data_IF_761823601865
#
_entry.id   IF_761823601865
#
_cell.length_a   1.000
_cell.length_b   1.000
_cell.length_c   1.000
_cell.angle_alpha   90.00
_cell.angle_beta   90.00
_cell.angle_gamma   90.00
#
_symmetry.space_group_name_H-M   'P 1'
#
loop_
_entity.id
_entity.type
_entity.pdbx_description
1 polymer ?
#
# COMPACT_ATOMS: atom_id res chain seq x y z
N UNK A 1 -18.52 7.13 -1.89
CA UNK A 1 -17.53 6.02 -2.38
C UNK A 1 -17.41 6.15 -3.85
N UNK A 2 -15.88 6.29 -4.11
CA UNK A 2 -14.37 6.30 -4.76
C UNK A 2 -14.91 5.27 -6.45
N UNK A 3 -15.03 6.18 -7.37
CA UNK A 3 -14.96 5.41 -8.49
C UNK A 3 -13.67 4.73 -9.04
N UNK A 4 -12.88 3.76 -9.01
CA UNK A 4 -11.89 3.19 -9.44
C UNK A 4 -11.55 2.86 -10.71
N UNK A 5 -11.17 2.84 -11.74
CA UNK A 5 -10.75 3.11 -12.94
C UNK A 5 -9.69 2.48 -13.28
N UNK A 6 -9.79 1.10 -13.45
CA UNK A 6 -8.98 0.13 -13.63
C UNK A 6 -8.16 0.02 -14.99
N UNK A 7 -6.97 0.50 -15.31
CA UNK A 7 -6.43 -0.04 -16.93
C UNK A 7 -6.24 -1.53 -16.93
N UNK A 8 -7.34 -2.30 -16.28
CA UNK A 8 -6.97 -3.60 -16.51
C UNK A 8 -8.01 -4.39 -15.85
N UNK A 9 -9.21 -4.68 -16.93
CA UNK A 9 -10.62 -5.39 -16.40
C UNK A 9 -11.06 -6.60 -15.96
N UNK A 10 -9.33 -7.58 -16.38
CA UNK A 10 -9.59 -8.98 -16.22
C UNK A 10 -9.49 -9.19 -15.25
N UNK A 11 -10.40 -10.31 -14.72
CA UNK A 11 -10.72 -11.27 -13.64
C UNK A 11 -9.64 -11.86 -13.29
N UNK A 12 -9.69 -12.30 -12.24
CA UNK A 12 -7.84 -12.48 -11.23
C UNK A 12 -8.12 -14.70 -11.40
N UNK A 13 -6.76 -14.81 -12.16
CA UNK A 13 -7.32 -16.15 -11.96
C UNK A 13 -6.79 -16.84 -11.00
N UNK A 14 -7.19 -17.67 -9.96
CA UNK A 14 -7.07 -18.69 -9.00
C UNK A 14 -5.72 -19.34 -9.62
N UNK A 15 -4.29 -19.19 -9.23
CA UNK A 15 -3.38 -19.86 -9.57
C UNK A 15 -2.49 -20.82 -8.20
N UNK A 16 -2.69 -22.12 -8.89
CA UNK A 16 -1.96 -22.74 -7.55
C UNK A 16 -0.73 -22.55 -7.61
N UNK A 17 -0.13 -21.91 -5.88
CA UNK A 17 1.11 -21.21 -5.45
C UNK A 17 2.23 -21.94 -4.85
N UNK A 18 2.91 -22.53 -5.22
CA UNK A 18 3.99 -23.52 -4.19
C UNK A 18 4.76 -22.46 -2.89
N UNK A 19 4.89 -23.10 -2.23
CA UNK A 19 5.32 -22.26 -0.57
C UNK A 19 6.71 -21.57 -1.32
N UNK A 20 7.77 -21.61 -2.08
CA UNK A 20 8.89 -21.07 -2.71
C UNK A 20 8.67 -20.19 -2.86
N UNK A 21 7.16 -19.64 -4.00
CA UNK A 21 6.81 -18.67 -4.56
C UNK A 21 6.13 -17.65 -3.89
N UNK A 22 5.58 -18.05 -2.78
CA UNK A 22 5.06 -17.64 -1.81
C UNK A 22 5.89 -16.67 -0.71
N UNK A 23 6.41 -17.60 -0.27
CA UNK A 23 7.71 -16.72 0.28
C UNK A 23 8.29 -15.69 -0.05
N UNK A 24 8.79 -15.70 -1.66
CA UNK A 24 9.44 -14.91 -2.54
C UNK A 24 8.35 -13.38 -2.54
N UNK A 25 7.14 -14.03 -2.79
CA UNK A 25 6.33 -12.72 -2.61
C UNK A 25 5.95 -11.66 -1.36
N UNK A 26 5.99 -12.78 0.01
CA UNK A 26 5.76 -12.32 0.97
C UNK A 26 6.91 -11.47 1.60
N UNK A 27 8.61 -11.88 1.20
CA UNK A 27 9.72 -11.47 1.22
C UNK A 27 9.78 -10.37 0.28
N UNK A 28 9.54 -9.72 -0.98
CA UNK A 28 9.11 -9.01 -2.03
C UNK A 28 8.50 -7.49 -1.40
N UNK A 29 7.20 -8.43 -0.82
CA UNK A 29 6.64 -7.26 -0.11
C UNK A 29 7.09 -6.33 1.38
N UNK A 30 7.65 -6.90 2.06
CA UNK A 30 8.44 -7.06 3.49
C UNK A 30 9.70 -6.18 3.29
N UNK A 31 10.27 -6.51 2.01
CA UNK A 31 11.06 -5.64 1.48
C UNK A 31 11.08 -4.27 0.97
N UNK A 32 9.76 -4.36 0.25
CA UNK A 32 9.57 -3.29 -0.45
C UNK A 32 9.54 -2.36 0.97
N UNK A 33 8.40 -2.64 2.15
CA UNK A 33 8.26 -1.95 2.79
C UNK A 33 9.03 -1.12 3.71
N UNK A 34 10.32 -2.40 4.03
CA UNK A 34 11.66 -2.00 4.40
C UNK A 34 12.30 -0.66 4.30
N UNK A 35 12.17 -0.56 2.42
CA UNK A 35 12.66 0.51 1.44
C UNK A 35 12.11 1.90 1.63
N UNK A 36 10.33 1.52 1.67
CA UNK A 36 9.86 3.07 1.66
C UNK A 36 9.84 3.58 3.57
N UNK A 37 10.30 2.75 4.55
CA UNK A 37 10.56 3.53 5.97
C UNK A 37 11.79 4.16 5.52
N UNK A 38 12.74 3.40 4.82
CA UNK A 38 14.35 3.99 4.64
C UNK A 38 14.23 5.04 4.34
N UNK A 39 13.45 4.99 2.94
CA UNK A 39 13.50 6.87 2.19
C UNK A 39 12.81 7.62 3.14
N UNK A 40 11.65 7.19 3.87
CA UNK A 40 10.58 8.27 4.75
C UNK A 40 11.39 8.66 6.05
N UNK A 41 12.57 7.68 6.50
CA UNK A 41 13.10 8.30 7.49
C UNK A 41 14.01 8.89 7.16
N UNK A 42 14.84 8.61 6.28
CA UNK A 42 16.46 9.94 5.87
C UNK A 42 16.06 10.67 4.92
N UNK A 43 14.73 11.14 4.38
CA UNK A 43 14.16 12.34 3.90
C UNK A 43 13.32 13.49 4.35
N UNK A 44 13.00 12.79 5.70
CA UNK A 44 11.67 13.65 6.84
C UNK A 44 13.06 14.83 6.79
N UNK A 45 12.24 15.95 7.22
CA UNK A 45 12.71 17.21 7.78
C UNK A 45 12.04 16.99 9.40
N UNK A 46 11.11 15.99 9.61
CA UNK A 46 10.41 16.32 11.13
C UNK A 46 11.57 15.25 11.73
N UNK A 47 11.95 15.72 12.83
CA UNK A 47 12.91 14.93 14.07
C UNK A 47 11.37 13.85 14.35
N UNK A 48 9.95 14.05 14.47
CA UNK A 48 9.38 13.33 15.12
C UNK A 48 9.53 11.53 13.86
N UNK A 49 9.19 12.18 12.98
CA UNK A 49 9.62 10.95 11.64
C UNK A 49 10.66 10.61 11.67
N UNK A 50 11.74 11.27 11.72
CA UNK A 50 13.51 10.74 11.13
C UNK A 50 13.89 9.75 12.70
N UNK A 51 13.58 10.67 14.01
CA UNK A 51 14.50 9.92 15.13
C UNK A 51 13.15 9.14 15.85
N UNK A 52 12.00 9.69 15.99
CA UNK A 52 10.97 8.66 16.38
C UNK A 52 10.04 7.83 15.71
N UNK A 53 10.64 7.86 14.32
CA UNK A 53 10.03 6.76 13.72
C UNK A 53 8.62 6.85 13.65
N UNK A 54 7.58 7.65 13.44
CA UNK A 54 5.69 8.35 13.30
C UNK A 54 5.67 8.14 12.00
N UNK A 55 5.74 7.02 11.23
CA UNK A 55 5.57 7.17 10.04
C UNK A 55 5.39 5.71 9.18
N UNK A 56 4.15 5.54 8.96
CA UNK A 56 3.99 4.01 8.73
C UNK A 56 3.53 3.76 7.17
N UNK A 57 4.18 3.64 6.32
CA UNK A 57 4.26 3.59 4.85
C UNK A 57 3.50 1.89 4.78
N UNK A 58 2.64 2.07 4.13
CA UNK A 58 1.68 0.71 3.78
C UNK A 58 1.46 0.08 2.75
N UNK A 59 1.32 -1.14 2.44
CA UNK A 59 1.17 -2.13 0.90
C UNK A 59 -0.53 -2.42 0.90
N UNK A 60 -1.01 -2.48 -0.11
CA UNK A 60 -2.74 -2.59 0.17
C UNK A 60 -3.45 -3.19 -1.00
N UNK A 61 -4.08 -4.07 -1.23
CA UNK A 61 -5.24 -3.92 -2.32
C UNK A 61 -6.35 -2.63 -2.70
N UNK A 62 -7.04 -3.32 -4.18
CA UNK A 62 -7.71 -2.37 -4.24
C UNK A 62 -8.76 -2.02 -3.31
N UNK A 63 -8.93 -3.34 -2.16
CA UNK A 63 -10.05 -3.44 -0.87
C UNK A 63 -9.52 -2.61 0.22
N UNK A 64 -8.30 -1.75 0.59
CA UNK A 64 -7.41 -1.21 1.80
C UNK A 64 -7.42 -2.91 2.57
N UNK A 65 -7.04 -3.98 1.85
CA UNK A 65 -6.42 -5.17 2.63
C UNK A 65 -4.89 -4.95 2.76
N UNK A 66 -4.67 -5.31 3.99
CA UNK A 66 -3.14 -4.70 4.55
C UNK A 66 -2.22 -6.15 4.10
N UNK A 67 -1.74 -5.64 2.78
CA UNK A 67 -0.11 -6.53 2.67
C UNK A 67 0.85 -6.38 3.62
N UNK A 68 1.76 -5.29 3.58
CA UNK A 68 2.53 -4.89 4.21
C UNK A 68 2.36 -3.89 5.01
N UNK A 69 3.04 -3.82 6.22
CA UNK A 69 2.66 -2.57 7.41
C UNK A 69 2.15 -3.06 8.50
N UNK A 70 2.28 -1.73 9.29
CA UNK A 70 2.02 -2.60 10.76
C UNK A 70 0.66 -1.82 11.49
N UNK A 71 0.00 -0.91 10.72
CA UNK A 71 -1.34 -0.39 11.43
C UNK A 71 -2.75 -0.35 10.49
N UNK A 72 -2.64 -1.46 9.76
CA UNK A 72 -3.64 -1.36 8.29
C UNK A 72 -3.50 -0.81 7.90
N UNK A 73 -4.75 -0.23 7.15
CA UNK A 73 -4.83 0.34 5.57
C UNK A 73 -5.93 1.33 5.76
N UNK A 74 -5.54 2.94 5.33
CA UNK A 74 -6.52 3.59 5.52
C UNK A 74 -7.47 3.89 4.25
N UNK A 75 -7.04 3.02 3.13
CA UNK A 75 -7.54 2.93 2.06
C UNK A 75 -9.05 2.71 1.70
N UNK A 76 -9.58 1.65 2.72
CA UNK A 76 -10.95 1.18 2.49
C UNK A 76 -11.77 2.59 3.10
N UNK A 77 -10.99 3.08 4.10
CA UNK A 77 -11.94 4.43 4.65
C UNK A 77 -11.89 5.65 3.41
N UNK A 78 -10.95 5.58 3.08
CA UNK A 78 -10.84 6.75 2.10
C UNK A 78 -11.86 6.58 0.91
N UNK A 79 -11.84 5.79 0.49
CA UNK A 79 -12.63 4.77 -0.50
C UNK A 79 -14.40 4.78 -0.51
N UNK A 80 -14.57 4.66 1.13
CA UNK A 80 -15.88 4.89 1.17
C UNK A 80 -16.29 6.57 1.32
N UNK A 81 -15.45 7.07 1.56
CA UNK A 81 -16.09 8.41 1.69
C UNK A 81 -15.81 9.49 0.72
N UNK A 82 -14.90 8.82 -0.10
CA UNK A 82 -14.24 9.93 -1.11
C UNK A 82 -15.42 10.00 -2.89
N UNK A 83 -15.38 11.45 -3.17
CA UNK A 83 -16.21 11.63 -4.34
C UNK A 83 -15.84 11.53 -5.43
N UNK A 84 -15.26 11.21 -6.08
CA UNK A 84 -14.52 11.29 -7.21
C UNK A 84 -13.97 10.36 -7.58
N UNK A 85 -13.22 10.07 -8.96
CA UNK A 85 -12.32 9.03 -9.74
C UNK A 85 -11.19 9.03 -9.38
N UNK A 86 -10.57 7.75 -9.31
CA UNK A 86 -9.10 7.07 -8.53
C UNK A 86 -9.09 5.77 -10.23
N UNK A 87 -7.45 6.93 -10.47
CA UNK A 87 -6.77 6.33 -11.72
C UNK A 87 -5.50 5.97 -11.51
N UNK A 88 -4.91 5.22 -13.25
CA UNK A 88 -3.53 4.72 -12.47
C UNK A 88 -2.50 6.12 -12.61
N UNK A 89 -1.58 6.07 -11.53
CA UNK A 89 -0.87 7.62 -11.12
C UNK A 89 -0.97 8.90 -10.45
N UNK A 90 -2.13 8.39 -9.91
CA UNK A 90 -2.88 9.60 -9.00
C UNK A 90 -2.02 9.35 -7.73
N UNK A 91 -2.19 11.15 -7.04
CA UNK A 91 -1.59 10.86 -5.77
C UNK A 91 -2.74 11.23 -4.77
N UNK A 92 -3.72 10.96 -4.26
CA UNK A 92 -4.39 11.11 -2.90
C UNK A 92 -4.04 11.53 -1.98
N UNK A 93 -4.53 12.86 -1.12
CA UNK A 93 -4.34 13.18 -0.10
C UNK A 93 -5.59 14.12 0.78
N UNK A 94 -5.37 13.35 2.39
CA UNK A 94 -6.77 13.63 2.86
C UNK A 94 -6.06 14.27 3.99
#
# INVERSE_FOLDING_TARGET
MANLIEPNQATFNVAEVDPITLDLIENGLTSTQTQMNALLFRAAISPLIREQRDGFPVITDRFGRLHAGQFGSPVSGFMEVYNGDVEEGDVLLT
#
